data_IF_756691291015
#
_entry.id   IF_756691291015
#
_cell.length_a   1.000
_cell.length_b   1.000
_cell.length_c   1.000
_cell.angle_alpha   90.00
_cell.angle_beta   90.00
_cell.angle_gamma   90.00
#
_symmetry.space_group_name_H-M   'P 1'
#
loop_
_entity.id
_entity.type
_entity.pdbx_description
1 polymer ?
#
# COMPACT_ATOMS: atom_id res chain seq x y z
N UNK A 1 10.57 22.38 11.34
CA UNK A 1 11.25 20.65 11.52
C UNK A 1 12.34 20.74 10.64
N UNK A 2 12.87 19.54 10.67
CA UNK A 2 14.32 19.68 9.51
C UNK A 2 13.89 18.94 8.61
N UNK A 3 14.58 19.26 7.27
CA UNK A 3 14.04 18.12 6.26
C UNK A 3 13.93 16.37 6.09
N UNK A 4 15.50 16.40 6.91
CA UNK A 4 15.61 14.79 7.06
C UNK A 4 14.12 14.33 7.90
N UNK A 5 13.83 15.34 8.90
CA UNK A 5 12.71 14.81 10.25
C UNK A 5 11.17 14.48 9.17
N UNK A 6 11.11 15.02 8.48
CA UNK A 6 9.97 15.47 6.97
C UNK A 6 10.06 14.44 5.66
N UNK A 7 11.08 13.80 6.08
CA UNK A 7 11.53 12.78 4.60
C UNK A 7 11.38 11.76 5.51
N UNK A 8 11.83 11.54 6.92
CA UNK A 8 11.42 9.94 7.65
C UNK A 8 9.91 10.02 8.03
N UNK A 9 9.58 11.00 8.45
CA UNK A 9 7.94 11.00 8.42
C UNK A 9 7.08 10.72 7.10
N UNK A 10 7.24 10.89 5.67
CA UNK A 10 6.79 10.90 4.62
C UNK A 10 7.06 9.62 4.69
N UNK A 11 8.31 8.53 4.76
CA UNK A 11 8.39 6.74 4.74
C UNK A 11 7.83 6.12 5.94
N UNK A 12 7.89 6.75 7.22
CA UNK A 12 6.95 6.07 7.99
C UNK A 12 5.44 6.08 7.77
N UNK A 13 4.58 7.47 7.10
CA UNK A 13 2.94 7.31 6.59
C UNK A 13 2.69 6.16 5.80
N UNK A 14 4.36 5.99 4.64
CA UNK A 14 3.90 5.24 3.45
C UNK A 14 3.84 3.31 3.88
N UNK A 15 4.95 3.57 5.04
CA UNK A 15 5.24 2.12 5.42
C UNK A 15 3.75 1.70 5.98
N UNK A 16 3.07 2.51 6.91
CA UNK A 16 2.02 2.01 7.56
C UNK A 16 0.74 2.25 6.88
N UNK A 17 0.23 3.19 5.77
CA UNK A 17 -0.54 3.23 4.57
C UNK A 17 -0.54 1.74 4.07
N UNK A 18 0.87 1.43 3.87
CA UNK A 18 1.01 0.23 3.32
C UNK A 18 0.59 -1.03 4.12
N UNK A 19 0.87 -0.82 5.01
CA UNK A 19 0.20 -1.78 5.93
C UNK A 19 -1.14 -1.96 5.84
N UNK A 20 -1.71 -1.02 5.95
CA UNK A 20 -3.33 -0.55 6.35
C UNK A 20 -4.22 -1.07 5.28
N UNK A 21 -3.34 -0.88 3.70
CA UNK A 21 -3.59 -1.29 2.47
C UNK A 21 -3.84 -2.62 2.26
N UNK A 22 -2.83 -3.18 2.82
CA UNK A 22 -2.58 -4.98 2.89
C UNK A 22 -3.99 -5.55 3.56
N UNK A 23 -3.94 -4.60 4.68
CA UNK A 23 -4.82 -5.33 6.06
C UNK A 23 -6.09 -5.58 5.31
N UNK A 24 -6.46 -3.74 4.52
CA UNK A 24 -7.89 -4.31 3.93
C UNK A 24 -7.93 -5.03 2.47
N UNK A 25 -7.14 -5.03 1.67
CA UNK A 25 -6.89 -5.79 0.56
C UNK A 25 -7.09 -7.58 1.18
N UNK A 26 -6.44 -7.93 2.28
CA UNK A 26 -6.77 -8.72 3.22
C UNK A 26 -8.40 -9.45 3.52
N UNK A 27 -9.24 -8.82 3.91
CA UNK A 27 -10.09 -8.82 4.43
C UNK A 27 -11.00 -9.42 3.31
N UNK A 28 -10.55 -8.28 2.29
CA UNK A 28 -11.87 -8.05 0.86
C UNK A 28 -11.18 -9.60 0.12
N UNK A 29 -10.31 -10.27 0.59
CA UNK A 29 -9.58 -11.09 -0.26
C UNK A 29 -10.20 -12.73 0.14
N UNK A 30 -10.57 -12.35 1.66
CA UNK A 30 -10.80 -13.22 2.34
C UNK A 30 -12.42 -13.69 2.43
N UNK A 31 -13.19 -12.45 2.80
CA UNK A 31 -14.49 -12.58 2.66
C UNK A 31 -14.87 -12.46 1.50
N UNK A 32 -14.32 -12.53 0.21
CA UNK A 32 -15.07 -12.69 -1.11
C UNK A 32 -14.51 -13.86 -2.21
N UNK A 33 -13.52 -14.51 -1.36
CA UNK A 33 -13.03 -15.84 -1.48
C UNK A 33 -12.18 -15.71 -2.73
N UNK A 34 -12.25 -14.49 -3.44
CA UNK A 34 -11.76 -13.77 -4.99
C UNK A 34 -10.42 -13.12 -4.41
N UNK A 35 -8.96 -13.41 -4.93
CA UNK A 35 -7.63 -13.04 -4.83
C UNK A 35 -7.56 -11.60 -5.64
N UNK A 36 -8.91 -11.80 -6.39
CA UNK A 36 -8.93 -10.39 -7.42
C UNK A 36 -9.17 -9.39 -6.62
N UNK A 37 -10.25 -9.30 -5.66
CA UNK A 37 -11.15 -8.39 -5.39
C UNK A 37 -9.88 -8.08 -4.49
N UNK A 38 -9.37 -8.47 -3.12
CA UNK A 38 -8.31 -8.55 -2.68
C UNK A 38 -7.28 -7.33 -3.09
N UNK A 39 -6.56 -8.04 -4.56
CA UNK A 39 -5.54 -7.14 -5.33
C UNK A 39 -6.20 -5.88 -5.56
N UNK A 40 -7.65 -5.68 -6.31
CA UNK A 40 -7.56 -4.38 -6.37
C UNK A 40 -7.80 -3.55 -5.34
N UNK A 41 -8.77 -4.16 -4.02
CA UNK A 41 -9.01 -3.13 -3.23
C UNK A 41 -7.39 -2.54 -2.52
N UNK A 42 -6.61 -3.48 -2.21
CA UNK A 42 -5.18 -3.18 -1.70
C UNK A 42 -4.71 -2.08 -2.93
N UNK A 43 -4.84 -2.13 -4.09
CA UNK A 43 -4.15 -1.12 -5.37
C UNK A 43 -5.09 0.29 -4.67
N UNK A 44 -5.61 -0.01 -4.59
CA UNK A 44 -7.19 1.09 -4.85
C UNK A 44 -7.06 2.02 -3.42
N UNK A 45 -7.02 1.59 -2.20
CA UNK A 45 -6.34 2.06 -0.86
C UNK A 45 -5.07 2.56 -0.69
N UNK A 46 -4.18 1.60 -1.65
CA UNK A 46 -2.72 2.15 -1.43
C UNK A 46 -2.94 3.79 -2.12
N UNK A 47 -3.22 3.43 -3.32
CA UNK A 47 -3.10 4.82 -4.07
C UNK A 47 -3.74 6.16 -3.59
N UNK A 48 -5.07 6.14 -2.57
CA UNK A 48 -5.44 6.97 -2.01
C UNK A 48 -4.94 7.51 -1.01
N UNK A 49 -4.34 6.21 -0.09
CA UNK A 49 -3.26 6.87 0.76
C UNK A 49 -2.33 7.38 0.37
N UNK A 50 -1.69 7.17 -1.05
CA UNK A 50 -0.41 7.71 -1.86
C UNK A 50 -0.34 9.54 -1.91
N UNK A 51 -2.06 9.27 -2.46
CA UNK A 51 -2.54 11.04 -2.87
C UNK A 51 -2.42 11.63 -1.26
N UNK A 52 -3.05 11.46 -0.52
CA UNK A 52 -2.90 12.09 1.16
C UNK A 52 -1.72 12.29 1.49
N UNK A 53 -0.32 11.25 1.29
CA UNK A 53 0.28 11.32 1.96
C UNK A 53 1.03 12.10 1.08
N UNK A 54 1.34 12.56 -0.28
CA UNK A 54 2.11 13.29 -1.12
C UNK A 54 1.59 14.66 -0.74
N UNK A 55 0.08 14.72 -0.76
CA UNK A 55 -0.18 15.65 -0.56
C UNK A 55 0.03 16.35 0.66
N UNK A 56 0.21 16.29 1.96
CA UNK A 56 0.46 15.92 3.19
C UNK A 56 2.12 16.84 2.92
N UNK A 57 2.99 15.80 2.06
CA UNK A 57 4.32 16.07 2.33
C UNK A 57 4.78 16.85 1.32
N UNK A 58 4.19 17.17 0.30
CA UNK A 58 3.76 18.86 -0.23
C UNK A 58 4.19 20.06 0.30
N UNK A 59 2.98 20.15 1.07
CA UNK A 59 3.08 21.30 2.44
C UNK A 59 3.87 21.15 3.45
N UNK A 60 4.23 19.97 3.74
CA UNK A 60 5.44 20.01 4.79
C UNK A 60 6.86 20.25 4.59
N UNK A 61 7.01 19.74 3.01
CA UNK A 61 8.20 20.40 2.05
C UNK A 61 8.34 21.66 2.02
N UNK A 62 7.34 22.41 1.97
CA UNK A 62 7.46 23.96 1.67
C UNK A 62 7.48 24.61 2.89
N UNK A 63 7.04 24.12 4.15
CA UNK A 63 7.32 24.40 5.32
C UNK A 63 8.38 24.96 6.13
N UNK A 64 9.36 23.51 5.15
CA UNK A 64 11.01 23.32 5.48
C UNK A 64 11.83 23.90 4.50
N UNK A 65 11.26 24.81 3.58
CA UNK A 65 12.04 24.74 1.84
C UNK A 65 12.96 23.78 1.59
N UNK A 66 12.51 22.79 1.71
CA UNK A 66 13.26 21.76 1.01
C UNK A 66 13.23 21.58 -0.67
N UNK A 67 14.60 21.13 -1.22
CA UNK A 67 14.75 21.44 -2.30
C UNK A 67 14.01 20.52 -3.24
N UNK A 68 13.57 20.73 -4.23
CA UNK A 68 12.55 19.93 -5.33
C UNK A 68 13.40 18.57 -5.81
N UNK A 69 14.61 18.61 -5.73
CA UNK A 69 15.33 16.78 -5.52
C UNK A 69 15.23 16.56 -4.82
N UNK A 70 15.33 16.73 -3.74
CA UNK A 70 15.04 16.03 -2.69
C UNK A 70 13.36 15.30 -2.65
N UNK A 71 12.83 16.33 -2.81
CA UNK A 71 11.30 16.33 -3.05
C UNK A 71 10.91 14.84 -3.75
N UNK A 72 11.34 15.33 -5.10
CA UNK A 72 10.80 14.25 -6.12
C UNK A 72 11.13 12.42 -5.98
N UNK A 73 12.74 12.83 -5.38
CA UNK A 73 13.31 11.65 -5.90
C UNK A 73 12.75 10.43 -4.34
N UNK A 74 12.34 11.18 -3.19
CA UNK A 74 11.41 10.64 -2.59
C UNK A 74 9.81 10.21 -2.78
N UNK A 75 9.06 10.80 -3.52
CA UNK A 75 8.23 10.20 -4.45
C UNK A 75 8.56 9.53 -5.19
N UNK A 76 9.29 9.86 -6.34
CA UNK A 76 9.33 8.90 -7.01
C UNK A 76 10.25 7.04 -6.69
N UNK A 77 10.71 7.21 -5.95
CA UNK A 77 10.97 6.13 -4.99
C UNK A 77 9.89 5.00 -4.77
N UNK A 78 8.86 5.98 -3.79
CA UNK A 78 7.40 5.36 -3.36
C UNK A 78 6.98 4.88 -5.03
N UNK A 79 6.61 5.67 -5.33
CA UNK A 79 5.77 5.00 -6.61
C UNK A 79 6.30 3.84 -7.89
N UNK A 80 7.60 4.09 -7.62
CA UNK A 80 8.70 2.50 -8.39
C UNK A 80 8.60 1.33 -6.75
N UNK A 81 8.39 1.44 -6.02
CA UNK A 81 8.14 0.16 -4.72
C UNK A 81 6.46 -0.48 -4.95
N UNK A 82 5.53 0.68 -5.47
CA UNK A 82 4.59 0.53 -5.37
C UNK A 82 3.95 -0.65 -6.21
N UNK A 83 4.48 -0.87 -7.54
CA UNK A 83 4.01 -1.69 -8.48
C UNK A 83 4.83 -3.30 -7.69
N UNK A 84 5.83 -3.40 -7.09
CA UNK A 84 6.67 -4.41 -6.57
C UNK A 84 5.13 -4.87 -5.16
N UNK A 85 5.46 -4.09 -4.34
CA UNK A 85 4.48 -4.28 -3.45
C UNK A 85 3.50 -4.91 -3.80
N UNK A 86 2.29 -4.45 -4.42
CA UNK A 86 1.14 -5.03 -4.91
C UNK A 86 1.46 -6.26 -5.64
N UNK A 87 2.41 -6.65 -5.98
CA UNK A 87 2.63 -7.91 -6.99
C UNK A 87 2.70 -8.69 -5.83
N UNK A 88 3.40 -8.45 -5.26
CA UNK A 88 4.01 -9.52 -3.51
C UNK A 88 2.44 -9.70 -3.05
N UNK A 89 1.73 -8.78 -2.60
CA UNK A 89 0.25 -8.62 -2.14
C UNK A 89 -0.45 -9.43 -3.31
N UNK A 90 -0.31 -9.66 -4.36
CA UNK A 90 -0.92 -10.46 -5.34
C UNK A 90 -0.76 -11.82 -5.26
N UNK A 91 0.27 -12.37 -4.99
CA UNK A 91 1.08 -13.92 -4.57
C UNK A 91 0.33 -14.62 -2.87
N UNK A 92 0.55 -13.46 -2.10
CA UNK A 92 -0.10 -13.72 -0.74
C UNK A 92 -1.53 -14.10 -0.97
N UNK A 93 -2.88 -12.65 -1.14
CA UNK A 93 -3.36 -13.46 -1.88
C UNK A 93 -4.07 -14.96 -2.31
N UNK A 94 -3.69 -14.91 -3.35
CA UNK A 94 -3.80 -16.11 -4.01
C UNK A 94 -3.10 -17.70 -3.55
N UNK A 95 -2.25 -17.27 -2.58
CA UNK A 95 -1.84 -18.74 -1.80
C UNK A 95 -3.08 -19.15 -0.90
N UNK A 96 -3.56 -17.57 -0.08
CA UNK A 96 -4.73 -18.33 0.89
C UNK A 96 -5.78 -18.19 0.57
N UNK A 97 -6.68 -17.47 -0.69
CA UNK A 97 -7.71 -18.03 -1.41
C UNK A 97 -8.08 -19.16 -2.44
N UNK A 98 -6.58 -19.79 -2.34
CA UNK A 98 -6.74 -21.41 -3.23
C UNK A 98 -6.99 -22.02 -1.98
N UNK A 99 -6.06 -21.89 -0.75
CA UNK A 99 -6.17 -22.93 0.21
C UNK A 99 -7.97 -23.02 1.27
N UNK A 100 -8.56 -21.38 0.74
CA UNK A 100 -9.69 -21.52 1.50
C UNK A 100 -10.56 -22.57 0.77
N UNK A 101 -10.62 -22.10 -0.83
CA UNK A 101 -11.30 -23.26 -1.78
C UNK A 101 -11.58 -24.59 -1.84
N UNK A 102 -10.55 -24.89 -1.25
CA UNK A 102 -10.30 -26.71 -0.89
C UNK A 102 -11.14 -27.12 0.07
N UNK A 103 -10.71 -26.13 1.36
CA UNK A 103 -11.38 -26.56 2.19
C UNK A 103 -13.10 -26.14 2.27
N UNK A 104 -13.61 -25.59 1.29
CA UNK A 104 -15.37 -25.53 1.47
C UNK A 104 -15.20 -26.84 0.50
N UNK A 105 -14.56 -27.35 -0.01
CA UNK A 105 -15.04 -28.29 -0.50
C UNK A 105 -15.31 -30.03 0.02
N UNK A 106 -14.28 -29.92 0.70
CA UNK A 106 -14.30 -31.12 1.81
C UNK A 106 -15.43 -31.01 2.40
N UNK A 107 -16.23 -29.83 3.02
CA UNK A 107 -17.30 -29.73 4.05
C UNK A 107 -18.41 -29.82 3.70
N UNK A 108 -18.70 -29.52 2.04
CA UNK A 108 -19.95 -29.39 1.38
C UNK A 108 -20.31 -31.03 0.51
N UNK A 109 -18.84 -32.09 0.81
CA UNK A 109 -19.30 -33.24 0.11
C UNK A 109 -19.68 -34.39 1.27
#
# INVERSE_FOLDING_TARGET
MDVQKVANLFSIFVLIAAGISLVIGFVVAVRSTNYKKGYISTFISSVVFLIIIVSWYDKASSNVFMGTIPWILNVIAVIIVLPLYVLVARFIFKKVTKGQKGTNEKISG
#
